data_IF_403937743644
#
_entry.id   IF_403937743644
#
_cell.length_a   1.000
_cell.length_b   1.000
_cell.length_c   1.000
_cell.angle_alpha   90.00
_cell.angle_beta   90.00
_cell.angle_gamma   90.00
#
_symmetry.space_group_name_H-M   'P 1'
#
loop_
_entity.id
_entity.type
_entity.pdbx_description
1 polymer ?
#
# COMPACT_ATOMS: atom_id res chain seq x y z
N UNK A 1 -38.81 -65.30 14.23
CA UNK A 1 -40.35 -64.61 14.10
C UNK A 1 -40.19 -63.71 15.07
N UNK A 2 -40.53 -62.61 15.11
CA UNK A 2 -40.98 -62.00 14.26
C UNK A 2 -41.03 -60.43 13.47
N UNK A 3 -41.30 -59.99 12.03
CA UNK A 3 -41.17 -59.04 11.45
C UNK A 3 -42.60 -58.00 12.13
N UNK A 4 -41.41 -56.99 11.75
CA UNK A 4 -42.25 -55.70 11.68
C UNK A 4 -41.41 -54.43 11.23
N UNK A 5 -41.49 -54.32 9.96
CA UNK A 5 -40.65 -53.17 9.21
C UNK A 5 -41.43 -51.27 9.61
N UNK A 6 -40.15 -50.90 8.99
CA UNK A 6 -40.46 -49.50 8.63
C UNK A 6 -41.63 -47.94 9.45
N UNK A 7 -40.83 -46.97 9.36
CA UNK A 7 -41.19 -45.92 8.59
C UNK A 7 -39.97 -44.53 9.49
N UNK A 8 -38.86 -44.33 8.33
CA UNK A 8 -39.06 -43.52 7.91
C UNK A 8 -39.22 -41.91 8.65
N UNK A 9 -38.57 -41.26 9.19
CA UNK A 9 -38.40 -39.69 9.31
C UNK A 9 -36.61 -39.52 9.00
N UNK A 10 -36.16 -38.90 7.56
CA UNK A 10 -34.82 -38.54 7.59
C UNK A 10 -35.20 -36.91 7.97
N UNK A 11 -34.67 -36.33 9.41
CA UNK A 11 -34.44 -35.38 9.91
C UNK A 11 -32.61 -34.81 9.53
N UNK A 12 -33.01 -34.46 7.89
CA UNK A 12 -31.77 -33.84 7.43
C UNK A 12 -31.50 -32.00 7.87
N UNK A 13 -30.48 -32.30 9.56
CA UNK A 13 -30.51 -31.42 10.01
C UNK A 13 -29.16 -31.07 8.95
N UNK A 14 -29.07 -30.00 8.10
CA UNK A 14 -29.10 -29.12 7.46
C UNK A 14 -28.36 -27.73 8.66
N UNK A 15 -27.01 -28.35 9.13
CA UNK A 15 -26.26 -26.75 9.72
C UNK A 15 -26.35 -26.44 8.75
N UNK A 16 -26.72 -25.02 8.69
CA UNK A 16 -26.68 -24.09 7.62
C UNK A 16 -25.39 -23.36 8.69
N UNK A 17 -24.31 -23.50 8.52
CA UNK A 17 -22.71 -23.17 9.58
C UNK A 17 -22.93 -21.35 9.05
N UNK A 18 -23.76 -20.74 9.42
CA UNK A 18 -24.00 -19.06 9.31
C UNK A 18 -21.93 -19.14 9.24
N UNK A 19 -21.53 -18.36 8.13
CA UNK A 19 -20.24 -18.08 7.99
C UNK A 19 -20.41 -16.60 8.33
N UNK A 20 -20.85 -16.38 9.84
CA UNK A 20 -20.73 -14.67 9.71
C UNK A 20 -19.15 -13.99 9.36
N UNK A 21 -18.99 -13.84 7.72
CA UNK A 21 -18.23 -12.91 7.29
C UNK A 21 -18.22 -11.80 7.82
N UNK A 22 -17.47 -11.37 8.63
CA UNK A 22 -17.09 -9.67 9.31
C UNK A 22 -17.62 -9.25 8.47
N UNK A 23 -18.62 -7.72 8.34
CA UNK A 23 -18.56 -7.21 7.53
C UNK A 23 -17.27 -6.34 6.81
N UNK A 24 -16.85 -6.54 5.46
CA UNK A 24 -16.06 -6.20 4.43
C UNK A 24 -16.68 -4.48 4.90
N UNK A 25 -15.35 -3.76 5.97
CA UNK A 25 -15.59 -2.51 5.63
C UNK A 25 -13.51 -2.07 6.05
N UNK A 26 -12.97 -2.50 5.16
CA UNK A 26 -11.53 -2.44 5.90
C UNK A 26 -10.73 -1.55 4.79
N UNK A 27 -10.25 -0.37 5.15
CA UNK A 27 -9.24 0.79 4.77
C UNK A 27 -9.70 2.03 5.26
N UNK A 28 -10.19 2.13 6.65
CA UNK A 28 -10.56 3.15 7.69
C UNK A 28 -9.24 4.36 7.74
N UNK A 29 -7.88 3.84 7.68
CA UNK A 29 -7.20 5.15 7.20
C UNK A 29 -7.40 5.87 6.09
N UNK A 30 -6.85 6.72 5.61
CA UNK A 30 -6.68 7.47 4.54
C UNK A 30 -5.35 7.96 3.86
N UNK A 31 -4.63 8.44 3.16
CA UNK A 31 -3.66 9.06 2.61
C UNK A 31 -3.10 10.19 3.79
N UNK A 32 -3.78 10.79 4.17
CA UNK A 32 -3.57 11.86 5.58
C UNK A 32 -2.83 10.83 6.27
N UNK A 33 -3.58 9.85 6.97
CA UNK A 33 -3.10 8.91 8.24
C UNK A 33 -1.70 8.13 7.61
N UNK A 34 -1.72 7.81 6.21
CA UNK A 34 -0.62 7.14 5.85
C UNK A 34 1.05 7.78 6.03
N UNK A 35 0.50 9.37 5.49
CA UNK A 35 1.29 10.23 5.47
C UNK A 35 2.01 10.52 7.15
N UNK A 36 1.15 10.59 8.00
CA UNK A 36 1.34 10.52 8.72
C UNK A 36 2.30 9.41 9.57
N UNK A 37 1.74 7.79 9.52
CA UNK A 37 2.52 7.04 10.02
C UNK A 37 3.95 7.01 9.43
N UNK A 38 3.84 7.45 8.09
CA UNK A 38 5.14 7.50 7.50
C UNK A 38 6.15 8.10 7.94
N UNK A 39 6.37 9.78 8.28
CA UNK A 39 6.80 10.94 8.77
C UNK A 39 6.90 10.69 9.59
N UNK A 40 6.06 10.93 11.02
CA UNK A 40 5.66 11.11 11.77
C UNK A 40 6.15 9.87 13.32
N UNK A 41 6.49 8.64 12.55
CA UNK A 41 6.05 7.43 13.01
C UNK A 41 6.70 7.47 14.64
N UNK A 42 7.30 8.02 14.86
CA UNK A 42 7.90 7.92 16.59
C UNK A 42 7.01 8.39 17.56
N UNK A 43 6.20 10.02 16.81
CA UNK A 43 5.15 10.73 17.62
C UNK A 43 4.05 9.38 17.38
N UNK A 44 3.38 8.93 16.59
CA UNK A 44 2.34 7.62 16.56
C UNK A 44 2.37 6.96 17.26
N UNK A 45 4.09 6.42 17.69
CA UNK A 45 4.71 5.12 18.56
C UNK A 45 4.22 5.63 20.09
N UNK A 46 4.92 6.97 20.12
CA UNK A 46 4.89 7.64 21.81
C UNK A 46 3.77 7.70 22.59
N UNK A 47 2.46 8.21 21.11
CA UNK A 47 1.18 8.11 21.35
C UNK A 47 0.12 6.86 21.79
N UNK A 48 0.62 6.08 20.57
CA UNK A 48 0.12 4.60 21.41
C UNK A 48 0.68 3.81 22.55
N UNK A 49 1.32 4.15 23.03
CA UNK A 49 2.43 3.48 24.21
C UNK A 49 1.62 3.97 25.19
N UNK A 50 1.48 5.58 25.35
CA UNK A 50 1.19 6.51 25.91
C UNK A 50 -0.05 6.31 26.34
N UNK A 51 -1.28 6.32 25.10
CA UNK A 51 -2.18 5.46 25.62
C UNK A 51 -2.84 4.32 25.92
N UNK A 52 -1.71 3.30 25.90
CA UNK A 52 -1.76 2.03 25.64
C UNK A 52 -2.00 1.67 27.31
N UNK A 53 -0.98 2.67 27.92
CA UNK A 53 -0.55 2.60 29.17
C UNK A 53 -1.62 3.27 30.33
N UNK A 54 -2.28 4.35 29.89
CA UNK A 54 -3.02 4.90 30.75
C UNK A 54 -4.41 4.47 30.23
N UNK A 55 -5.20 3.61 29.19
CA UNK A 55 -6.08 2.98 29.09
C UNK A 55 -6.13 1.63 29.99
N UNK A 56 -4.83 0.65 30.17
CA UNK A 56 -4.73 -0.47 30.33
C UNK A 56 -5.86 -1.36 31.57
N UNK A 57 -6.19 0.03 32.51
CA UNK A 57 -6.93 -0.71 33.86
C UNK A 57 -8.48 -0.03 33.18
N UNK A 58 -8.94 0.55 32.36
CA UNK A 58 -10.18 0.89 32.32
C UNK A 58 -11.08 -0.28 31.56
N UNK A 59 -12.07 -0.10 32.25
CA UNK A 59 -13.48 -0.71 31.85
C UNK A 59 -13.85 -1.32 30.49
N UNK A 60 -13.25 0.01 30.03
CA UNK A 60 -13.76 -0.05 28.29
C UNK A 60 -11.96 0.45 27.42
N UNK A 61 -11.30 -0.49 27.11
CA UNK A 61 -10.30 -0.16 26.81
C UNK A 61 -10.20 0.38 25.64
N UNK A 62 -11.63 0.09 24.41
CA UNK A 62 -11.46 0.50 23.49
C UNK A 62 -11.54 1.81 23.39
N UNK A 63 -12.77 2.27 23.96
CA UNK A 63 -13.27 3.87 23.97
C UNK A 63 -12.02 5.04 24.89
N UNK A 64 -11.65 4.53 25.62
CA UNK A 64 -10.73 4.58 26.68
C UNK A 64 -9.59 5.77 25.19
N UNK A 65 -8.69 4.22 24.41
CA UNK A 65 -7.90 4.44 23.82
C UNK A 65 -8.22 5.15 22.42
N UNK A 66 -9.44 5.01 21.79
CA UNK A 66 -10.12 5.71 20.78
C UNK A 66 -9.75 7.54 21.62
N UNK A 67 -10.09 7.63 22.47
CA UNK A 67 -10.42 9.19 22.83
C UNK A 67 -8.93 9.32 23.45
N UNK A 68 -8.36 8.77 23.80
CA UNK A 68 -6.61 9.09 24.27
C UNK A 68 -6.19 9.39 23.11
N UNK A 69 -6.06 8.59 21.75
CA UNK A 69 -5.28 8.94 20.60
C UNK A 69 -6.05 10.02 19.77
N UNK A 70 -7.01 9.92 19.91
CA UNK A 70 -7.66 11.42 19.00
C UNK A 70 -6.90 12.94 19.84
N UNK A 71 -7.01 12.91 21.11
CA UNK A 71 -6.36 13.97 21.93
C UNK A 71 -4.99 14.04 21.46
N UNK A 72 -3.83 12.93 21.45
CA UNK A 72 -2.69 13.13 21.23
C UNK A 72 -2.59 13.14 19.80
N UNK A 73 -3.33 12.78 18.61
CA UNK A 73 -2.92 13.06 17.01
C UNK A 73 -4.13 13.31 16.62
N UNK A 74 -4.48 14.69 16.64
CA UNK A 74 -5.36 15.00 15.98
C UNK A 74 -5.63 15.09 14.63
N UNK A 75 -4.90 14.97 13.87
CA UNK A 75 -4.29 14.77 12.36
C UNK A 75 -4.91 13.59 12.15
N UNK A 76 -5.18 12.58 13.30
CA UNK A 76 -5.33 10.78 11.94
C UNK A 76 -7.01 10.97 12.59
N UNK A 77 -7.62 10.15 11.04
CA UNK A 77 -8.76 10.00 11.08
C UNK A 77 -9.20 8.72 11.76
N UNK A 78 -10.80 9.33 12.23
CA UNK A 78 -11.18 8.63 13.47
C UNK A 78 -11.36 7.29 12.97
N UNK A 79 -11.48 6.63 11.49
CA UNK A 79 -11.40 5.53 11.50
C UNK A 79 -9.90 4.90 11.81
N UNK A 80 -8.90 5.56 11.58
CA UNK A 80 -7.84 4.93 11.70
C UNK A 80 -7.31 5.08 13.38
N UNK A 81 -7.65 5.74 14.14
CA UNK A 81 -7.90 5.86 15.36
C UNK A 81 -8.67 4.13 15.83
N UNK A 82 -9.95 4.32 15.34
CA UNK A 82 -10.21 2.59 15.41
C UNK A 82 -9.53 1.74 15.59
N UNK A 83 -8.64 1.30 14.28
CA UNK A 83 -8.13 0.52 14.05
C UNK A 83 -7.11 0.50 15.28
N UNK A 84 -6.23 1.40 15.48
CA UNK A 84 -5.49 1.50 16.59
C UNK A 84 -5.76 1.28 18.04
N UNK A 85 -7.62 1.52 18.50
CA UNK A 85 -8.65 0.73 19.59
C UNK A 85 -8.55 -0.52 19.45
N UNK A 86 -8.41 -1.07 18.48
CA UNK A 86 -9.00 -2.20 17.94
C UNK A 86 -7.72 -3.49 17.96
N UNK A 87 -6.88 -2.94 17.57
CA UNK A 87 -5.34 -3.88 17.55
C UNK A 87 -5.12 -3.59 19.34
N UNK A 88 -5.00 -2.81 19.94
CA UNK A 88 -4.73 -1.93 21.81
C UNK A 88 -5.40 -3.07 22.43
N UNK A 89 -6.91 -3.36 22.02
CA UNK A 89 -7.95 -4.21 22.78
C UNK A 89 -7.25 -5.33 22.01
N UNK A 90 -6.52 -5.97 20.92
CA UNK A 90 -6.52 -7.58 20.92
C UNK A 90 -4.87 -7.45 21.71
N UNK A 91 -4.35 -6.83 21.46
CA UNK A 91 -3.00 -6.96 22.36
C UNK A 91 -3.05 -7.24 23.44
N UNK A 92 -4.44 -6.30 24.43
CA UNK A 92 -5.03 -6.63 25.80
C UNK A 92 -4.92 -7.74 26.19
N UNK A 93 -5.68 -8.34 25.69
CA UNK A 93 -6.38 -9.58 25.41
C UNK A 93 -5.50 -10.96 25.09
N UNK A 94 -4.70 -10.56 23.57
CA UNK A 94 -4.04 -11.77 23.49
C UNK A 94 -2.51 -11.87 23.88
N UNK A 95 -2.01 -10.84 24.03
CA UNK A 95 -0.26 -11.04 24.10
C UNK A 95 -0.35 -9.92 25.35
N UNK A 96 -0.86 -9.72 26.52
CA UNK A 96 -0.82 -8.78 27.81
C UNK A 96 0.93 -9.69 28.39
N UNK A 97 0.44 -10.71 28.75
CA UNK A 97 1.59 -11.13 29.68
C UNK A 97 2.83 -11.47 28.67
N UNK A 98 2.65 -11.71 27.16
CA UNK A 98 4.11 -11.33 26.62
C UNK A 98 4.71 -9.77 26.66
N UNK A 99 3.80 -8.25 26.51
CA UNK A 99 4.12 -7.43 26.64
C UNK A 99 4.10 -6.53 27.70
N UNK A 100 4.02 -6.86 28.80
CA UNK A 100 3.67 -6.60 30.02
C UNK A 100 5.34 -7.10 30.73
N UNK A 101 5.05 -8.42 30.64
CA UNK A 101 6.44 -9.04 31.27
C UNK A 101 7.46 -9.92 30.74
N UNK A 102 7.15 -9.91 29.21
CA UNK A 102 8.42 -10.46 28.14
C UNK A 102 9.52 -9.29 27.73
N UNK A 103 10.36 -10.13 26.61
CA UNK A 103 10.51 -8.93 26.13
C UNK A 103 10.25 -8.48 24.75
N UNK A 104 10.24 -7.52 24.12
CA UNK A 104 10.21 -6.57 23.20
C UNK A 104 10.42 -7.20 22.03
N UNK A 105 11.07 -8.25 21.78
CA UNK A 105 10.79 -9.09 20.66
C UNK A 105 9.87 -10.52 20.86
N UNK A 106 9.75 -10.81 22.33
CA UNK A 106 8.79 -11.42 22.86
C UNK A 106 6.80 -10.62 22.13
N UNK A 107 6.67 -9.56 22.71
CA UNK A 107 5.77 -9.03 22.29
C UNK A 107 5.16 -8.77 20.84
N UNK A 108 6.41 -8.23 19.78
CA UNK A 108 6.08 -8.28 18.78
C UNK A 108 5.72 -9.34 18.23
N UNK A 109 6.58 -11.01 18.53
CA UNK A 109 5.99 -12.12 17.90
C UNK A 109 4.48 -12.14 18.40
N UNK A 110 3.98 -11.83 19.28
CA UNK A 110 2.83 -11.87 19.61
C UNK A 110 1.98 -11.47 18.90
N UNK A 111 2.07 -10.02 19.21
CA UNK A 111 1.56 -8.63 18.27
C UNK A 111 1.34 -9.67 16.59
N UNK A 112 2.23 -9.40 16.09
CA UNK A 112 2.52 -10.17 14.48
C UNK A 112 1.53 -11.77 14.31
N UNK A 113 1.36 -12.30 15.34
CA UNK A 113 1.11 -13.62 15.08
C UNK A 113 -0.90 -13.04 15.52
N UNK A 114 -1.05 -12.51 16.21
CA UNK A 114 -2.62 -12.34 17.14
C UNK A 114 -3.13 -10.86 16.36
N UNK A 115 -2.44 -10.24 16.22
CA UNK A 115 -2.96 -9.15 15.93
C UNK A 115 -2.96 -8.07 15.20
N UNK A 116 -1.52 -8.16 14.05
CA UNK A 116 -1.52 -7.28 12.81
C UNK A 116 -2.14 -7.45 12.10
N UNK A 117 -2.51 -9.12 11.54
CA UNK A 117 -3.48 -9.02 10.36
C UNK A 117 -4.97 -8.36 9.92
N UNK A 118 -5.33 -7.79 11.53
CA UNK A 118 -6.91 -7.73 11.59
C UNK A 118 -6.37 -6.07 11.41
N UNK A 119 -5.29 -5.75 12.14
CA UNK A 119 -5.00 -4.29 12.16
C UNK A 119 -4.41 -3.65 11.00
N UNK A 120 -3.98 -4.84 9.93
CA UNK A 120 -3.11 -4.09 8.40
C UNK A 120 -4.83 -4.45 7.43
N UNK A 121 -5.83 -5.15 7.74
CA UNK A 121 -7.48 -5.27 7.34
C UNK A 121 -7.96 -3.62 7.64
N UNK A 122 -7.95 -3.35 9.11
CA UNK A 122 -8.75 -2.37 9.56
C UNK A 122 -8.34 -1.12 8.71
N UNK A 123 -6.91 -0.90 8.68
CA UNK A 123 -6.57 0.04 7.97
C UNK A 123 -6.04 0.66 6.48
N UNK A 124 -6.37 -0.88 5.72
CA UNK A 124 -6.11 -1.04 4.38
C UNK A 124 -4.60 -0.73 3.98
N UNK A 125 -3.87 -1.32 4.80
CA UNK A 125 -2.51 -1.40 4.75
C UNK A 125 -1.99 -2.59 3.63
N UNK A 126 -1.64 -2.43 2.53
CA UNK A 126 -1.74 -3.62 1.71
C UNK A 126 -0.12 -3.40 0.58
N UNK A 127 0.38 -4.14 0.12
CA UNK A 127 1.75 -4.04 -0.62
C UNK A 127 0.77 -4.71 -2.07
N UNK A 128 0.18 -3.63 -2.86
CA UNK A 128 -0.68 -4.02 -4.32
C UNK A 128 0.27 -4.22 -5.30
N UNK A 129 1.49 -3.66 -5.75
CA UNK A 129 2.21 -3.81 -6.57
C UNK A 129 3.39 -5.15 -6.55
N UNK A 130 3.55 -4.89 -5.34
CA UNK A 130 4.29 -6.00 -4.71
C UNK A 130 6.31 -5.71 -4.84
N UNK A 131 6.10 -4.46 -4.66
CA UNK A 131 7.76 -3.68 -4.93
C UNK A 131 8.13 -4.17 -3.16
N UNK A 132 7.75 -4.37 -2.52
CA UNK A 132 8.17 -5.14 -0.90
C UNK A 132 7.89 -3.58 0.06
N UNK A 133 7.74 -2.66 -0.62
CA UNK A 133 6.73 -1.49 -0.19
C UNK A 133 4.78 -1.75 0.93
N UNK A 134 4.72 -1.03 1.23
CA UNK A 134 3.12 -1.03 1.71
C UNK A 134 2.74 0.33 1.47
N UNK A 135 0.78 0.07 1.22
CA UNK A 135 0.37 1.57 1.48
C UNK A 135 0.83 2.82 2.42
N UNK A 136 1.36 2.26 3.22
CA UNK A 136 2.63 2.87 4.47
C UNK A 136 3.80 3.71 3.65
N UNK A 137 3.77 5.03 3.08
CA UNK A 137 4.93 5.16 2.61
C UNK A 137 5.39 5.62 1.52
N UNK A 138 4.76 4.47 0.52
CA UNK A 138 4.21 4.64 -0.86
C UNK A 138 2.97 5.09 -1.20
N UNK A 139 3.92 6.17 -2.00
CA UNK A 139 3.21 7.15 -2.83
C UNK A 139 2.03 6.95 -4.08
N UNK A 140 2.74 5.67 -4.61
CA UNK A 140 1.68 4.82 -5.74
C UNK A 140 1.92 3.80 -5.66
N UNK A 141 1.32 2.99 -4.49
CA UNK A 141 0.99 1.42 -4.18
C UNK A 141 0.29 0.69 -5.47
N UNK A 142 -0.14 1.63 -6.65
CA UNK A 142 -0.15 0.53 -7.65
C UNK A 142 1.09 0.51 -8.86
N UNK A 143 1.66 1.20 -8.49
CA UNK A 143 3.18 1.14 -9.31
C UNK A 143 4.67 0.74 -8.78
N UNK A 144 5.08 -0.12 -8.98
CA UNK A 144 5.96 -0.65 -8.09
C UNK A 144 7.27 -0.26 -8.68
N UNK A 145 7.14 0.85 -9.60
CA UNK A 145 8.73 1.60 -9.62
C UNK A 145 8.70 3.29 -8.91
N UNK A 146 7.25 3.09 -7.96
CA UNK A 146 7.10 4.45 -7.62
C UNK A 146 6.91 3.73 -5.94
N UNK A 147 8.46 4.23 -5.18
CA UNK A 147 8.36 3.86 -3.57
C UNK A 147 9.55 4.72 -2.93
N UNK A 148 9.42 4.50 -1.47
CA UNK A 148 10.70 5.32 -1.20
C UNK A 148 11.96 4.76 -1.68
N UNK A 149 12.90 5.76 -2.13
CA UNK A 149 14.19 5.50 -2.50
C UNK A 149 14.14 4.74 -4.52
N UNK A 150 13.05 4.58 -4.95
CA UNK A 150 13.29 4.19 -5.79
C UNK A 150 14.01 4.85 -6.92
N UNK A 151 14.84 4.20 -7.74
CA UNK A 151 15.28 5.13 -9.11
C UNK A 151 14.60 6.01 -10.05
N UNK A 152 14.67 6.93 -10.57
CA UNK A 152 14.12 7.78 -11.66
C UNK A 152 13.79 6.87 -12.79
N UNK A 153 12.65 6.87 -13.08
CA UNK A 153 12.04 6.25 -14.39
C UNK A 153 12.16 7.46 -15.83
N UNK A 154 12.58 8.35 -15.26
CA UNK A 154 12.04 9.75 -16.71
C UNK A 154 10.73 9.34 -17.18
N UNK A 155 9.84 9.33 -15.96
CA UNK A 155 8.08 9.28 -16.59
C UNK A 155 7.47 10.93 -15.93
N UNK A 156 8.41 11.62 -15.28
CA UNK A 156 8.04 12.73 -15.23
C UNK A 156 7.34 12.35 -13.44
N UNK A 157 7.67 11.43 -13.40
CA UNK A 157 6.23 11.12 -11.19
C UNK A 157 7.78 11.08 -10.46
N UNK A 158 7.34 11.45 -9.64
CA UNK A 158 8.07 11.36 -8.17
C UNK A 158 8.53 9.93 -8.31
N UNK A 159 9.55 9.22 -8.41
CA UNK A 159 9.57 7.66 -8.29
C UNK A 159 9.78 7.34 -6.78
N UNK A 160 10.67 8.04 -6.03
CA UNK A 160 11.56 7.69 -4.91
C UNK A 160 10.42 8.28 -3.53
N UNK A 161 9.78 9.23 -3.89
CA UNK A 161 8.20 9.59 -3.12
C UNK A 161 8.91 10.83 -1.94
N UNK A 162 9.59 11.64 -2.59
CA UNK A 162 10.71 12.56 -1.54
C UNK A 162 9.91 13.80 -1.68
N UNK A 163 8.85 14.14 -2.68
CA UNK A 163 7.88 15.24 -3.32
C UNK A 163 8.37 16.00 -4.04
N UNK A 164 9.40 15.53 -4.85
CA UNK A 164 10.25 16.81 -5.97
C UNK A 164 10.65 15.57 -6.98
N UNK A 165 10.43 15.78 -8.47
CA UNK A 165 10.62 15.27 -9.71
C UNK A 165 11.47 15.69 -9.43
N UNK A 166 13.67 14.92 -9.68
CA UNK A 166 14.32 15.01 -9.97
C UNK A 166 14.99 15.39 -11.80
N UNK A 167 15.99 15.19 -11.79
CA UNK A 167 16.50 14.98 -13.12
C UNK A 167 16.15 13.69 -13.67
N UNK A 168 16.56 12.35 -12.64
CA UNK A 168 16.28 11.01 -13.24
C UNK A 168 14.77 10.69 -13.45
N UNK A 169 14.02 11.63 -12.61
CA UNK A 169 12.52 11.28 -13.00
C UNK A 169 11.40 11.80 -14.07
N UNK A 170 12.55 13.27 -14.26
CA UNK A 170 11.57 13.76 -15.44
C UNK A 170 11.63 13.53 -16.72
N UNK A 171 10.44 13.98 -17.14
CA UNK A 171 9.94 13.32 -18.42
C UNK A 171 11.22 13.06 -19.49
N UNK A 172 11.19 12.18 -20.13
CA UNK A 172 12.46 11.56 -21.22
C UNK A 172 11.37 11.06 -22.45
N UNK A 173 10.43 11.84 -22.81
CA UNK A 173 9.76 11.31 -24.18
C UNK A 173 10.53 10.95 -25.46
N UNK A 174 11.43 11.19 -25.52
CA UNK A 174 12.27 11.13 -26.46
C UNK A 174 13.86 9.67 -26.67
N UNK A 175 13.34 9.28 -25.02
CA UNK A 175 14.40 8.08 -24.53
C UNK A 175 13.11 6.93 -25.20
N UNK A 176 13.57 5.87 -26.25
CA UNK A 176 12.83 5.30 -26.96
C UNK A 176 13.13 3.74 -26.87
N UNK A 177 14.34 3.55 -25.87
CA UNK A 177 14.91 2.29 -25.53
C UNK A 177 15.01 2.38 -23.93
N UNK A 178 14.66 2.78 -23.20
CA UNK A 178 14.39 3.25 -21.93
C UNK A 178 15.92 3.20 -21.31
N UNK A 179 17.15 3.23 -21.36
CA UNK A 179 18.37 3.58 -21.05
C UNK A 179 18.84 4.34 -20.19
N UNK A 180 17.75 5.49 -20.25
CA UNK A 180 17.89 7.30 -19.70
C UNK A 180 18.32 7.88 -20.49
N UNK A 181 18.68 7.91 -21.48
CA UNK A 181 19.60 8.55 -22.49
C UNK A 181 19.20 8.95 -23.94
N UNK A 182 19.06 9.92 -24.23
CA UNK A 182 18.93 10.42 -26.23
C UNK A 182 19.94 10.36 -26.72
N UNK A 183 20.25 9.05 -27.23
CA UNK A 183 21.43 8.80 -27.72
C UNK A 183 21.47 7.81 -29.43
N UNK A 184 22.47 7.68 -29.94
CA UNK A 184 22.68 7.02 -30.97
C UNK A 184 21.39 5.91 -31.26
N UNK A 185 21.30 5.41 -30.07
CA UNK A 185 20.27 4.08 -29.78
C UNK A 185 18.83 4.28 -29.92
N UNK A 186 18.83 5.37 -29.65
CA UNK A 186 17.13 6.17 -30.10
C UNK A 186 17.31 6.20 -31.07
N UNK A 187 18.23 7.17 -32.17
CA UNK A 187 17.76 7.44 -33.68
C UNK A 187 17.62 6.69 -33.96
N UNK A 188 18.67 5.22 -33.77
CA UNK A 188 17.77 3.72 -34.46
C UNK A 188 16.91 2.81 -34.32
N UNK A 189 16.52 2.70 -33.06
CA UNK A 189 14.79 2.46 -32.52
C UNK A 189 14.27 3.41 -33.48
N UNK A 190 14.06 4.48 -33.59
CA UNK A 190 12.99 5.51 -34.37
C UNK A 190 13.10 5.21 -36.06
N UNK A 191 14.60 5.37 -36.41
CA UNK A 191 14.58 4.43 -38.02
C UNK A 191 14.07 3.17 -38.24
N UNK A 192 13.95 2.77 -37.69
CA UNK A 192 13.90 0.82 -37.66
C UNK A 192 12.30 1.04 -37.98
N UNK A 193 11.24 1.93 -37.43
CA UNK A 193 9.72 1.98 -38.18
C UNK A 193 9.65 3.10 -39.19
N UNK A 194 11.01 3.79 -39.04
CA UNK A 194 11.09 4.98 -40.41
C UNK A 194 10.09 5.15 -42.28
N UNK A 195 9.08 5.24 -41.85
CA UNK A 195 7.73 5.01 -43.25
C UNK A 195 6.90 4.03 -42.73
N UNK A 196 6.67 4.25 -41.55
CA UNK A 196 5.42 3.41 -40.87
C UNK A 196 4.04 4.38 -41.29
N UNK A 197 3.00 4.17 -41.48
CA UNK A 197 1.69 4.64 -41.71
C UNK A 197 0.40 4.36 -40.66
N UNK A 198 0.59 3.60 -39.63
CA UNK A 198 -0.34 3.15 -38.79
C UNK A 198 0.12 2.16 -37.96
N UNK A 199 -0.50 2.47 -36.89
CA UNK A 199 -0.30 1.94 -35.40
C UNK A 199 1.46 1.89 -35.14
N UNK A 200 2.61 2.72 -35.45
CA UNK A 200 3.43 3.11 -35.24
C UNK A 200 3.68 3.41 -33.82
N UNK A 201 5.06 2.74 -33.25
CA UNK A 201 5.35 2.64 -31.89
C UNK A 201 6.48 4.13 -31.28
N UNK A 202 7.36 4.48 -32.43
CA UNK A 202 8.18 5.31 -32.64
C UNK A 202 7.55 6.51 -33.12
N UNK A 203 6.43 6.93 -33.32
CA UNK A 203 5.61 8.52 -33.73
C UNK A 203 5.96 9.16 -32.42
N UNK A 204 6.77 10.09 -32.64
CA UNK A 204 7.28 10.80 -31.11
C UNK A 204 6.38 12.42 -31.65
N UNK A 205 5.94 12.55 -32.35
CA UNK A 205 5.26 13.85 -32.53
C UNK A 205 3.65 13.87 -33.13
N UNK A 206 2.99 12.55 -32.68
CA UNK A 206 1.50 11.87 -32.69
C UNK A 206 0.83 12.04 -34.13
N UNK A 207 1.85 12.17 -34.85
CA UNK A 207 1.03 12.95 -36.14
C UNK A 207 -0.07 10.95 -36.64
N UNK A 208 0.72 10.15 -36.32
CA UNK A 208 0.17 8.86 -36.94
C UNK A 208 1.46 7.88 -38.13
N UNK A 209 2.34 9.17 -38.17
CA UNK A 209 3.47 8.19 -38.85
C UNK A 209 4.86 8.10 -38.23
N UNK A 210 5.56 7.20 -39.08
CA UNK A 210 7.14 7.77 -38.36
C UNK A 210 7.43 8.33 -39.96
N UNK A 211 8.47 9.84 -39.78
CA UNK A 211 8.55 10.48 -40.45
C UNK A 211 10.02 11.37 -40.24
N UNK A 212 10.29 12.34 -41.45
CA UNK A 212 11.60 13.05 -40.84
C UNK A 212 11.36 13.49 -39.99
N UNK A 213 9.98 14.48 -40.09
CA UNK A 213 9.42 14.93 -38.38
C UNK A 213 9.77 14.43 -37.24
N UNK A 214 9.67 13.15 -36.95
CA UNK A 214 10.43 12.85 -35.79
C UNK A 214 11.31 12.29 -35.61
N UNK A 215 11.97 12.15 -36.48
CA UNK A 215 13.55 12.41 -36.94
C UNK A 215 14.22 13.84 -36.04
N UNK A 216 13.51 14.57 -36.78
CA UNK A 216 13.79 16.33 -35.98
C UNK A 216 13.69 16.57 -34.75
N UNK A 217 12.07 15.76 -33.95
CA UNK A 217 11.82 15.83 -33.04
C UNK A 217 12.85 15.34 -32.01
N UNK A 218 12.80 14.09 -32.36
CA UNK A 218 14.11 13.28 -31.39
C UNK A 218 15.50 14.11 -31.25
N UNK A 219 16.09 14.78 -32.57
CA UNK A 219 17.45 15.16 -32.60
C UNK A 219 16.94 16.22 -31.68
N UNK A 220 16.09 17.02 -31.79
CA UNK A 220 16.23 18.28 -30.68
C UNK A 220 16.31 17.89 -29.20
N UNK A 221 16.27 16.84 -28.41
CA UNK A 221 16.55 16.54 -27.66
C UNK A 221 18.08 15.41 -27.40
N UNK A 222 18.87 15.19 -28.24
CA UNK A 222 19.69 14.54 -28.38
C UNK A 222 20.58 14.72 -27.68
N UNK A 223 21.32 13.60 -26.68
CA UNK A 223 22.58 13.92 -25.82
C UNK A 223 21.64 14.33 -24.69
N UNK A 224 20.56 14.28 -24.08
CA UNK A 224 20.16 14.73 -22.81
C UNK A 224 20.04 13.39 -21.91
N UNK A 225 20.12 13.64 -21.09
CA UNK A 225 20.81 12.56 -19.96
C UNK A 225 19.44 12.16 -18.60
N UNK A 226 18.65 11.62 -18.84
CA UNK A 226 17.42 11.30 -18.03
C UNK A 226 18.64 10.14 -16.83
#
# INVERSE_FOLDING_TARGET
>A
MISLRLLSLTALLTFTSLFWAPPAAHAQCNSSDFELLCNEGTLVNDAVFDCGFSCFLSSDINACFEGCIAEALPQMSAGCVGCFADQSTCVSNNCFFACAFGSEADCEACVAQNCQADFEVCAGIVDLDQDGESTICDCDDSDGTVYPGAPGTASGVDNNCDGVVSESEAACPLDLDGDLAVTVADVLSLLSEFGCEAGCTNDVDGDGQVSVADVLTLLSGFGTVC
#
